data_IF_016485786741
#
_entry.id   IF_016485786741
#
_cell.length_a   1.000
_cell.length_b   1.000
_cell.length_c   1.000
_cell.angle_alpha   90.00
_cell.angle_beta   90.00
_cell.angle_gamma   90.00
#
_symmetry.space_group_name_H-M   'P 1'
#
loop_
_entity.id
_entity.type
_entity.pdbx_description
1 polymer ?
#
# COMPACT_ATOMS: atom_id res chain seq x y z
N UNK A 1 4.09 -19.71 27.53
CA UNK A 1 3.99 -20.26 29.16
C UNK A 1 2.99 -19.57 29.90
N UNK A 2 1.85 -20.45 30.57
CA UNK A 2 1.30 -20.18 31.17
C UNK A 2 1.64 -19.28 33.01
N UNK A 3 1.75 -18.29 32.76
CA UNK A 3 1.35 -16.97 33.77
C UNK A 3 2.61 -16.02 33.80
N UNK A 4 3.10 -15.54 33.26
CA UNK A 4 4.28 -14.65 33.67
C UNK A 4 4.28 -13.44 32.08
N UNK A 5 4.62 -12.46 33.08
CA UNK A 5 5.26 -11.26 32.09
C UNK A 5 6.73 -11.70 31.65
N UNK A 6 7.20 -12.44 32.36
CA UNK A 6 8.76 -12.75 31.67
C UNK A 6 9.02 -13.81 30.93
N UNK A 7 9.79 -14.33 30.24
CA UNK A 7 10.62 -15.65 30.00
C UNK A 7 11.61 -15.90 30.48
N UNK A 8 11.22 -16.81 31.38
CA UNK A 8 12.57 -17.51 32.22
C UNK A 8 13.41 -17.89 31.48
N UNK A 9 13.53 -18.50 29.49
CA UNK A 9 14.52 -19.03 29.00
C UNK A 9 14.35 -17.99 28.12
N UNK A 10 15.54 -18.02 27.04
CA UNK A 10 16.20 -17.14 25.84
C UNK A 10 15.25 -18.39 24.74
N UNK A 11 15.68 -19.56 24.94
CA UNK A 11 14.83 -20.32 23.87
C UNK A 11 13.60 -21.20 24.88
N UNK A 12 12.51 -21.26 23.88
CA UNK A 12 11.40 -21.99 24.35
C UNK A 12 11.63 -23.54 24.04
N UNK A 13 11.53 -24.12 26.08
CA UNK A 13 11.91 -25.70 26.21
C UNK A 13 11.17 -26.22 25.08
N UNK A 14 9.73 -26.08 24.55
CA UNK A 14 8.65 -26.53 23.68
C UNK A 14 8.53 -25.87 22.38
N UNK A 15 8.50 -25.90 21.55
CA UNK A 15 7.98 -25.39 20.43
C UNK A 15 6.65 -25.39 20.05
N UNK A 16 5.75 -24.71 19.75
CA UNK A 16 4.11 -25.46 20.05
C UNK A 16 3.34 -24.22 19.00
N UNK A 17 2.63 -24.68 18.46
CA UNK A 17 2.00 -24.19 17.45
C UNK A 17 0.42 -23.60 17.86
N UNK A 18 -0.08 -23.71 18.97
CA UNK A 18 -1.06 -23.10 19.79
C UNK A 18 -1.43 -21.97 19.39
N UNK A 19 -0.46 -20.96 20.01
CA UNK A 19 -0.52 -19.54 19.46
C UNK A 19 -1.26 -18.71 17.89
N UNK A 20 -0.64 -19.76 16.98
CA UNK A 20 -0.78 -19.27 15.68
C UNK A 20 -2.27 -20.41 15.33
N UNK A 21 -2.55 -21.55 15.60
CA UNK A 21 -4.00 -21.74 15.98
C UNK A 21 -4.84 -20.84 16.67
N UNK A 22 -4.41 -20.15 17.83
CA UNK A 22 -5.94 -19.79 18.45
C UNK A 22 -5.73 -18.42 18.10
N UNK A 23 -4.51 -17.79 17.13
CA UNK A 23 -4.91 -16.27 16.67
C UNK A 23 -5.89 -16.64 15.37
N UNK A 24 -5.98 -17.66 14.58
CA UNK A 24 -7.04 -18.31 13.63
C UNK A 24 -8.22 -18.50 13.81
N UNK A 25 -8.40 -19.09 15.13
CA UNK A 25 -9.63 -19.96 15.48
C UNK A 25 -10.25 -18.90 16.88
N UNK A 26 -9.53 -18.11 17.67
CA UNK A 26 -10.33 -17.55 18.54
C UNK A 26 -10.91 -15.94 18.07
N UNK A 27 -12.01 -15.93 17.35
CA UNK A 27 -12.65 -14.60 16.92
C UNK A 27 -13.43 -13.91 17.78
N UNK A 28 -13.56 -14.72 19.07
CA UNK A 28 -14.54 -13.62 20.03
C UNK A 28 -13.88 -12.12 20.77
N UNK A 29 -12.27 -11.83 20.87
CA UNK A 29 -11.91 -11.16 21.26
C UNK A 29 -11.52 -9.99 20.09
N UNK A 30 -10.88 -10.71 19.02
CA UNK A 30 -9.83 -10.35 18.20
C UNK A 30 -10.53 -10.98 16.62
N UNK A 31 -11.25 -10.88 16.00
CA UNK A 31 -11.47 -11.82 14.49
C UNK A 31 -10.17 -11.25 13.58
N UNK A 32 -8.76 -11.72 13.77
CA UNK A 32 -7.35 -11.72 12.84
C UNK A 32 -7.89 -12.06 11.68
N UNK A 33 -8.47 -13.60 11.35
CA UNK A 33 -8.87 -13.90 9.57
C UNK A 33 -9.82 -12.92 9.40
N UNK A 34 -10.64 -12.08 9.81
CA UNK A 34 -11.44 -10.82 8.72
C UNK A 34 -10.16 -9.62 8.96
N UNK A 35 -9.61 -9.29 9.65
CA UNK A 35 -8.58 -8.43 9.22
C UNK A 35 -7.82 -8.86 8.33
N UNK A 36 -6.79 -9.93 8.17
CA UNK A 36 -5.60 -10.12 7.28
C UNK A 36 -6.53 -10.29 5.92
N UNK A 37 -7.78 -10.80 5.85
CA UNK A 37 -8.58 -10.82 4.35
C UNK A 37 -8.86 -9.47 3.66
N UNK A 38 -9.16 -8.19 4.70
CA UNK A 38 -9.66 -6.71 4.71
C UNK A 38 -8.11 -6.41 4.21
N UNK A 39 -7.05 -6.28 4.59
CA UNK A 39 -5.66 -5.88 3.79
C UNK A 39 -5.45 -6.83 3.07
N UNK A 40 -5.52 -7.84 2.73
CA UNK A 40 -5.11 -8.72 2.10
C UNK A 40 -5.75 -8.11 0.26
N UNK A 41 -7.43 -7.98 0.62
CA UNK A 41 -8.23 -7.71 -0.32
C UNK A 41 -7.87 -5.86 -1.11
N UNK A 42 -7.63 -5.13 -0.20
CA UNK A 42 -6.86 -3.57 -0.22
C UNK A 42 -5.90 -3.60 -0.44
N UNK A 43 -4.61 -4.55 -0.27
CA UNK A 43 -3.67 -4.62 -0.83
C UNK A 43 -3.10 -5.10 -2.46
N UNK A 44 -4.29 -6.06 -2.59
CA UNK A 44 -4.25 -6.48 -4.08
C UNK A 44 -5.05 -5.74 -5.24
N UNK A 45 -6.21 -5.38 -4.53
CA UNK A 45 -6.73 -4.09 -5.51
C UNK A 45 -5.74 -2.94 -5.68
N UNK A 46 -5.17 -1.99 -4.77
CA UNK A 46 -4.97 -1.34 -4.46
C UNK A 46 -3.17 -0.75 -5.06
N UNK A 47 -2.22 -2.64 -5.12
CA UNK A 47 -1.26 -2.84 -5.57
C UNK A 47 -1.02 -2.55 -7.47
N UNK A 48 -2.48 -3.23 -7.33
CA UNK A 48 -2.83 -3.41 -9.50
C UNK A 48 -3.16 -2.06 -9.45
N UNK A 49 -3.61 -1.05 -9.19
CA UNK A 49 -3.82 0.02 -9.31
C UNK A 49 -2.85 0.95 -9.54
N UNK A 50 -2.10 1.17 -8.13
CA UNK A 50 -0.93 2.21 -7.67
C UNK A 50 0.16 1.84 -8.90
N UNK A 51 0.15 0.41 -8.89
CA UNK A 51 1.69 0.29 -10.02
C UNK A 51 0.96 0.03 -10.83
N UNK A 52 0.03 0.26 -12.12
CA UNK A 52 -0.16 0.59 -13.74
C UNK A 52 -0.31 1.94 -13.58
N UNK A 53 -0.52 2.63 -12.79
CA UNK A 53 -0.73 4.07 -12.62
C UNK A 53 0.60 4.69 -12.66
N UNK A 54 1.57 4.67 -11.44
CA UNK A 54 2.64 4.96 -11.31
C UNK A 54 3.82 4.56 -12.31
N UNK A 55 3.72 3.13 -12.98
CA UNK A 55 4.55 3.07 -13.83
C UNK A 55 4.18 3.96 -15.33
N UNK A 56 2.60 3.59 -15.64
CA UNK A 56 2.08 4.45 -17.26
C UNK A 56 2.57 5.83 -16.78
N UNK A 57 2.18 6.81 -15.83
CA UNK A 57 2.61 7.91 -15.84
C UNK A 57 3.59 8.13 -15.57
N UNK A 58 4.55 7.70 -14.80
CA UNK A 58 6.36 7.78 -14.70
C UNK A 58 6.68 7.59 -16.74
N UNK A 59 6.40 6.52 -17.13
CA UNK A 59 6.73 6.06 -18.65
C UNK A 59 6.41 7.39 -19.52
N UNK A 60 5.25 8.21 -19.71
CA UNK A 60 4.87 9.41 -20.35
C UNK A 60 5.78 10.49 -19.78
N UNK A 61 6.28 10.55 -18.36
CA UNK A 61 6.94 11.55 -18.20
C UNK A 61 8.49 11.49 -18.66
N UNK A 62 8.75 10.33 -18.56
CA UNK A 62 10.33 9.96 -19.09
C UNK A 62 10.75 10.01 -20.82
N UNK A 63 9.42 9.58 -21.56
CA UNK A 63 9.22 9.06 -22.91
C UNK A 63 8.56 10.52 -24.08
N UNK A 64 7.53 9.79 -23.36
CA UNK A 64 6.56 11.48 -24.36
C UNK A 64 7.20 12.86 -24.19
N UNK A 65 6.86 13.62 -25.12
CA UNK A 65 7.27 15.14 -25.28
C UNK A 65 6.27 15.73 -25.31
N UNK A 66 5.78 16.62 -24.43
CA UNK A 66 4.17 17.52 -24.00
C UNK A 66 5.48 18.59 -23.56
N UNK A 67 4.32 19.45 -23.14
CA UNK A 67 4.55 20.84 -22.90
C UNK A 67 4.32 21.35 -21.36
N UNK A 68 3.28 20.63 -20.82
CA UNK A 68 3.25 19.79 -19.66
C UNK A 68 4.14 19.24 -18.62
N UNK A 69 4.63 18.33 -19.46
CA UNK A 69 5.72 17.45 -19.02
C UNK A 69 6.61 18.06 -17.55
N UNK A 70 7.25 19.17 -17.56
CA UNK A 70 8.13 19.78 -16.21
C UNK A 70 6.47 20.68 -14.71
N UNK A 71 5.92 21.24 -15.44
CA UNK A 71 4.62 21.71 -14.74
C UNK A 71 4.24 20.41 -13.82
N UNK A 72 4.05 19.60 -14.85
CA UNK A 72 2.88 18.24 -14.01
C UNK A 72 4.01 17.56 -13.11
N UNK A 73 5.40 17.40 -13.12
CA UNK A 73 6.30 16.96 -12.29
C UNK A 73 6.58 17.53 -11.15
N UNK A 74 6.63 19.07 -11.42
CA UNK A 74 7.05 19.70 -10.05
C UNK A 74 5.26 19.58 -9.15
N UNK A 75 4.47 19.74 -9.63
CA UNK A 75 3.35 19.52 -9.03
C UNK A 75 3.06 18.50 -8.28
N UNK A 76 3.50 17.07 -8.94
CA UNK A 76 3.49 16.06 -7.95
C UNK A 76 4.36 16.06 -6.79
N UNK A 77 5.85 16.44 -7.50
CA UNK A 77 6.78 16.95 -6.26
C UNK A 77 6.49 17.43 -4.95
N UNK A 78 6.11 18.76 -5.31
CA UNK A 78 5.21 19.77 -4.35
C UNK A 78 4.29 19.15 -3.68
N UNK A 79 3.03 18.51 -4.33
CA UNK A 79 1.77 17.77 -3.78
C UNK A 79 2.90 16.82 -2.68
N UNK A 80 3.63 15.47 -3.04
CA UNK A 80 4.28 14.75 -2.22
C UNK A 80 5.53 15.10 -1.15
N UNK A 81 5.73 16.11 -1.18
CA UNK A 81 6.14 16.78 0.20
C UNK A 81 5.11 17.28 1.13
N UNK A 82 4.07 17.68 1.12
CA UNK A 82 2.82 17.37 2.00
C UNK A 82 3.11 16.47 3.00
N UNK A 83 2.99 17.07 4.72
CA UNK A 83 2.92 16.23 5.88
C UNK A 83 1.66 15.54 5.44
N UNK A 84 2.14 13.91 5.60
CA UNK A 84 0.59 13.37 5.29
C UNK A 84 -0.34 13.21 6.12
N UNK A 85 -0.24 13.64 7.29
CA UNK A 85 -1.45 14.05 8.39
C UNK A 85 -2.59 14.95 7.80
N UNK A 86 -1.68 16.23 7.22
CA UNK A 86 -2.98 17.48 6.97
C UNK A 86 -3.73 16.86 5.63
N UNK A 87 -2.83 15.86 4.72
CA UNK A 87 -3.75 15.26 3.60
C UNK A 87 -4.79 14.53 4.54
N UNK A 88 -4.53 13.80 4.81
CA UNK A 88 -5.34 12.81 5.78
C UNK A 88 -6.74 13.63 6.07
N UNK A 89 -6.73 14.64 6.97
CA UNK A 89 -8.24 14.79 7.05
C UNK A 89 -8.61 15.59 5.82
N UNK A 90 -8.23 16.52 4.84
CA UNK A 90 -8.91 16.61 3.52
C UNK A 90 -8.89 15.50 3.02
N UNK A 91 -8.64 14.31 2.71
CA UNK A 91 -9.40 13.40 2.11
C UNK A 91 -10.39 12.62 2.94
N UNK A 92 -10.44 12.28 4.45
CA UNK A 92 -11.62 11.73 4.79
C UNK A 92 -12.65 12.83 4.95
N UNK A 93 -12.57 14.11 4.95
CA UNK A 93 -13.79 15.32 4.54
C UNK A 93 -14.54 14.61 2.96
N UNK A 94 -13.66 14.89 2.02
CA UNK A 94 -13.66 14.17 0.33
C UNK A 94 -14.20 13.11 0.36
N UNK A 95 -13.80 11.65 1.33
CA UNK A 95 -14.31 10.55 1.15
C UNK A 95 -16.19 10.90 1.78
N UNK A 96 -16.05 11.51 3.28
CA UNK A 96 -17.27 11.42 3.75
C UNK A 96 -18.29 12.49 2.64
N UNK A 97 -18.48 13.38 1.51
CA UNK A 97 -18.71 13.54 1.36
C UNK A 97 -19.46 12.84 -0.45
N UNK A 98 -18.63 11.93 -0.22
CA UNK A 98 -18.72 10.85 -1.17
C UNK A 98 -19.11 9.63 -1.26
N UNK A 99 -19.99 9.53 0.30
CA UNK A 99 -20.25 8.72 1.38
C UNK A 99 -19.71 7.54 1.26
N UNK A 100 -18.18 7.33 0.86
CA UNK A 100 -17.55 6.64 1.24
C UNK A 100 -17.03 5.70 2.92
N UNK A 101 -17.20 6.71 3.73
CA UNK A 101 -16.83 6.55 4.96
C UNK A 101 -17.70 5.77 5.54
N UNK A 102 -18.61 4.81 5.25
CA UNK A 102 -20.00 4.10 5.97
C UNK A 102 -20.09 2.71 5.17
N UNK A 103 -20.29 1.34 6.25
CA UNK A 103 -20.30 0.10 5.61
C UNK A 103 -19.12 -0.25 4.45
N UNK A 104 -19.94 -0.91 3.50
CA UNK A 104 -18.54 -1.63 2.57
C UNK A 104 -18.23 -0.49 2.14
N UNK A 105 -18.55 0.92 1.70
CA UNK A 105 -17.63 1.71 1.29
C UNK A 105 -16.08 2.06 1.72
N UNK A 106 -15.86 1.71 2.88
CA UNK A 106 -15.19 1.51 3.66
C UNK A 106 -14.05 0.86 3.07
N UNK A 107 -13.87 0.31 2.39
CA UNK A 107 -12.73 -0.83 1.73
C UNK A 107 -12.45 -0.33 0.70
N UNK A 108 -13.82 0.20 -0.31
CA UNK A 108 -13.32 1.23 -1.90
C UNK A 108 -12.71 2.65 -1.09
N UNK A 109 -12.94 3.41 0.02
CA UNK A 109 -12.20 4.44 0.40
C UNK A 109 -10.87 3.86 0.20
N UNK A 110 -10.33 3.13 1.32
CA UNK A 110 -8.56 2.63 1.78
C UNK A 110 -7.90 2.20 0.31
N UNK A 111 -8.78 1.81 -0.58
CA UNK A 111 -8.30 1.12 -2.21
C UNK A 111 -7.64 2.30 -2.72
N UNK A 112 -8.53 3.36 -2.63
CA UNK A 112 -8.52 4.81 -3.68
C UNK A 112 -7.73 5.65 -2.81
N UNK A 113 -7.50 5.32 -1.49
CA UNK A 113 -6.10 5.78 -1.01
C UNK A 113 -5.06 5.68 -1.22
N UNK A 114 -4.75 4.41 -1.35
CA UNK A 114 -3.35 3.40 -1.27
C UNK A 114 -3.48 3.45 -3.12
N UNK A 115 -4.46 3.07 -3.56
CA UNK A 115 -4.64 3.62 -5.22
C UNK A 115 -3.73 4.54 -5.96
N UNK A 116 -3.93 5.73 -4.81
CA UNK A 116 -3.37 7.18 -5.51
C UNK A 116 -1.78 7.33 -5.00
N UNK A 117 -1.02 6.78 -6.05
CA UNK A 117 0.52 6.62 -6.57
C UNK A 117 0.99 8.01 -5.84
N UNK A 118 1.73 7.99 -4.73
CA UNK A 118 2.58 9.10 -4.40
C UNK A 118 3.96 10.41 -5.61
N UNK A 119 3.75 11.69 -5.66
CA UNK A 119 5.02 12.05 -6.71
C UNK A 119 6.12 11.13 -6.63
N UNK A 120 6.53 11.22 -5.02
CA UNK A 120 8.28 10.27 -5.33
C UNK A 120 8.14 9.34 -5.97
N UNK A 121 7.28 8.14 -5.70
CA UNK A 121 6.81 7.12 -6.73
C UNK A 121 7.16 7.47 -8.15
N UNK A 122 6.52 8.37 -8.87
CA UNK A 122 6.65 8.75 -10.01
C UNK A 122 8.03 9.55 -10.36
N UNK A 123 8.46 9.91 -9.42
CA UNK A 123 10.21 10.50 -10.06
C UNK A 123 11.24 9.27 -9.40
N UNK A 124 10.68 8.24 -8.86
CA UNK A 124 12.23 7.51 -8.73
C UNK A 124 11.67 6.67 -9.62
N UNK A 125 10.30 5.79 -10.47
CA UNK A 125 10.20 5.02 -11.14
C UNK A 125 10.32 5.75 -12.94
N UNK A 126 9.75 7.28 -12.66
CA UNK A 126 10.64 7.90 -14.05
C UNK A 126 12.35 7.85 -14.38
N UNK A 127 12.96 8.26 -12.93
CA UNK A 127 14.16 8.20 -12.64
C UNK A 127 15.31 6.97 -13.60
N UNK A 128 14.37 5.65 -12.91
CA UNK A 128 14.72 4.57 -13.58
C UNK A 128 14.19 4.40 -15.06
N UNK A 129 13.80 4.61 -15.61
CA UNK A 129 13.26 4.61 -17.03
C UNK A 129 14.21 6.07 -17.56
N UNK A 130 14.65 7.03 -17.03
CA UNK A 130 15.19 7.62 -18.16
C UNK A 130 16.77 7.18 -18.23
N UNK A 131 17.30 6.24 -17.23
CA UNK A 131 18.84 5.20 -17.43
C UNK A 131 18.47 4.11 -18.86
N UNK A 132 17.32 3.59 -19.03
CA UNK A 132 17.35 3.01 -20.16
C UNK A 132 17.55 3.81 -21.75
N UNK A 133 18.79 3.29 -22.43
CA UNK A 133 18.57 4.37 -23.52
C UNK A 133 17.36 4.27 -24.90
N UNK A 134 17.41 5.71 -25.05
CA UNK A 134 16.25 6.65 -25.76
C UNK A 134 16.72 5.18 -27.42
N UNK A 135 17.79 5.26 -28.06
CA UNK A 135 17.69 4.59 -29.14
C UNK A 135 16.99 3.09 -29.06
N UNK A 136 16.69 2.56 -27.71
CA UNK A 136 15.93 1.10 -27.90
C UNK A 136 14.63 1.33 -28.19
N UNK A 137 14.02 2.39 -27.73
CA UNK A 137 13.13 3.15 -28.00
C UNK A 137 12.83 3.72 -29.54
N UNK A 138 13.79 4.10 -30.58
CA UNK A 138 13.59 4.67 -31.30
C UNK A 138 13.69 3.59 -32.13
N UNK A 139 14.75 2.70 -31.97
CA UNK A 139 14.59 1.53 -32.99
C UNK A 139 13.19 1.01 -33.11
N UNK A 140 12.63 0.44 -32.16
CA UNK A 140 11.24 -0.08 -32.36
C UNK A 140 10.14 0.45 -32.75
N UNK A 141 10.63 1.96 -32.75
CA UNK A 141 9.34 3.05 -33.56
C UNK A 141 9.87 2.40 -34.59
N UNK A 142 11.09 2.35 -35.11
CA UNK A 142 11.48 2.32 -36.56
C UNK A 142 10.92 1.16 -37.18
N UNK A 143 11.09 0.36 -36.03
CA UNK A 143 10.65 -1.43 -36.38
C UNK A 143 9.08 -1.20 -36.51
N UNK A 144 8.14 0.12 -36.28
CA UNK A 144 6.65 -0.44 -36.61
C UNK A 144 6.12 0.05 -35.63
N UNK A 145 6.73 -0.28 -33.78
CA UNK A 145 6.50 -0.39 -32.87
C UNK A 145 5.43 1.27 -32.32
N UNK A 146 4.01 0.84 -32.17
CA UNK A 146 3.43 2.38 -31.26
C UNK A 146 3.99 1.85 -29.88
N UNK A 147 3.48 3.19 -28.99
CA UNK A 147 4.17 3.73 -28.15
C UNK A 147 3.79 2.98 -26.88
N UNK A 148 2.57 2.06 -26.70
CA UNK A 148 2.23 1.46 -25.96
C UNK A 148 2.81 -0.11 -26.09
N UNK A 149 3.03 -0.90 -27.20
CA UNK A 149 4.21 -1.55 -27.61
C UNK A 149 5.54 -1.39 -27.11
N UNK A 150 6.24 -0.34 -27.36
CA UNK A 150 7.74 0.25 -26.63
C UNK A 150 7.64 0.15 -24.91
N UNK A 151 6.12 0.49 -24.25
CA UNK A 151 6.30 0.14 -23.20
C UNK A 151 6.22 -1.13 -22.41
N UNK A 152 5.35 -1.79 -23.17
CA UNK A 152 5.13 -2.94 -22.38
C UNK A 152 6.45 -3.82 -22.95
N UNK A 153 6.79 -4.21 -24.25
CA UNK A 153 7.63 -5.22 -25.00
C UNK A 153 8.88 -4.96 -24.38
N UNK A 154 9.05 -3.62 -24.50
CA UNK A 154 10.46 -3.53 -24.10
C UNK A 154 10.91 -2.51 -22.59
N UNK A 155 10.75 -1.32 -22.27
CA UNK A 155 10.62 -0.37 -21.12
C UNK A 155 10.49 -1.25 -19.62
N UNK A 156 9.40 -1.84 -19.44
CA UNK A 156 9.25 -2.88 -18.46
C UNK A 156 9.64 -3.72 -18.57
N UNK A 157 10.23 -4.50 -19.45
CA UNK A 157 11.27 -5.80 -19.09
C UNK A 157 12.38 -5.65 -18.92
N UNK A 158 12.75 -3.96 -19.68
CA UNK A 158 14.31 -3.84 -18.90
C UNK A 158 14.28 -2.98 -17.61
N UNK A 159 13.27 -3.00 -16.69
CA UNK A 159 13.06 -2.22 -16.24
C UNK A 159 12.23 -2.96 -14.86
N UNK A 160 12.91 -4.46 -14.99
CA UNK A 160 12.03 -5.40 -13.79
C UNK A 160 12.47 -4.70 -12.69
N UNK A 161 13.91 -4.46 -11.96
CA UNK A 161 13.61 -4.12 -10.93
C UNK A 161 12.87 -3.31 -10.24
N UNK A 162 12.69 -1.98 -11.21
CA UNK A 162 11.90 -1.12 -10.55
C UNK A 162 10.45 -1.22 -10.77
N UNK A 163 9.83 -2.36 -11.48
CA UNK A 163 8.74 -2.91 -11.84
C UNK A 163 8.34 -3.35 -10.21
N UNK A 164 9.39 -4.14 -9.88
CA UNK A 164 9.13 -5.10 -8.56
C UNK A 164 9.08 -4.38 -7.13
N UNK A 165 10.12 -3.16 -7.25
CA UNK A 165 9.99 -2.33 -6.17
C UNK A 165 8.54 -1.28 -6.40
N UNK A 166 8.39 -1.16 -7.43
CA UNK A 166 6.65 -0.43 -7.26
C UNK A 166 5.80 -1.33 -6.77
N UNK A 167 5.87 -2.72 -7.12
CA UNK A 167 4.83 -3.41 -6.82
C UNK A 167 5.10 -3.83 -5.20
N UNK A 168 6.27 -4.19 -4.92
CA UNK A 168 5.97 -4.50 -3.28
C UNK A 168 5.75 -3.18 -2.76
N UNK A 169 6.27 -1.90 -2.54
CA UNK A 169 6.00 -1.00 -1.99
C UNK A 169 4.20 -0.23 -1.95
N UNK A 170 3.73 -0.75 -2.88
CA UNK A 170 2.44 -1.00 -3.18
C UNK A 170 1.41 -1.50 -2.31
N UNK A 171 2.02 -2.93 -2.51
CA UNK A 171 1.26 -4.07 -1.20
C UNK A 171 1.53 -3.90 0.14
N UNK A 172 3.19 -3.90 0.08
CA UNK A 172 3.15 -3.76 1.89
C UNK A 172 2.38 -2.23 2.44
N UNK A 173 2.14 -1.02 1.37
CA UNK A 173 1.77 0.27 2.55
C UNK A 173 -0.04 -0.15 3.34
N UNK A 174 -0.61 -0.98 2.86
CA UNK A 174 -1.79 -1.23 3.56
C UNK A 174 -1.53 -2.26 4.70
N UNK A 175 -0.36 -2.90 4.52
CA UNK A 175 -0.10 -3.36 5.86
C UNK A 175 0.37 -2.95 6.90
N UNK A 176 1.29 -1.93 6.33
CA UNK A 176 2.07 -1.06 7.83
C UNK A 176 1.69 0.05 8.13
N UNK A 177 0.61 0.69 7.56
CA UNK A 177 -0.23 1.75 7.45
C UNK A 177 -1.31 1.73 8.60
N UNK A 178 -1.60 1.91 9.98
CA UNK A 178 -2.50 2.41 10.91
C UNK A 178 -3.38 3.60 11.04
N UNK A 179 -2.46 4.55 10.41
CA UNK A 179 -3.01 5.59 11.23
C UNK A 179 -4.07 6.12 9.97
N UNK A 180 -4.08 5.94 8.51
CA UNK A 180 -4.71 6.64 7.74
C UNK A 180 -6.04 5.47 8.03
N UNK A 181 -5.56 4.29 8.29
CA UNK A 181 -6.71 3.35 8.47
C UNK A 181 -7.81 3.75 9.76
N UNK A 182 -7.00 3.96 10.84
CA UNK A 182 -7.45 4.81 12.31
C UNK A 182 -8.58 5.24 11.82
N UNK A 183 -8.16 6.84 11.49
CA UNK A 183 -8.89 7.63 10.78
C UNK A 183 -10.04 7.58 10.00
N UNK A 184 -10.07 6.98 8.65
CA UNK A 184 -10.79 6.18 8.37
C UNK A 184 -12.11 5.75 8.46
N UNK A 185 -11.82 4.43 8.89
CA UNK A 185 -12.42 3.08 9.31
C UNK A 185 -13.40 3.33 10.73
N UNK A 186 -12.03 3.61 12.04
CA UNK A 186 -12.69 4.13 13.25
C UNK A 186 -12.46 3.10 13.93
N UNK A 187 -13.46 3.07 15.08
CA UNK A 187 -14.49 1.77 15.70
C UNK A 187 -14.89 0.69 15.05
N UNK A 188 -15.28 0.93 13.77
CA UNK A 188 -15.49 -0.17 12.99
C UNK A 188 -14.75 -1.41 12.99
N UNK A 189 -15.08 -2.54 13.63
CA UNK A 189 -13.93 -3.56 13.83
C UNK A 189 -14.10 -4.23 12.39
N UNK A 190 -15.27 -4.39 12.24
CA UNK A 190 -15.79 -5.10 11.09
C UNK A 190 -14.30 -5.00 9.99
N UNK A 191 -14.08 -4.07 9.77
CA UNK A 191 -13.12 -3.13 8.66
C UNK A 191 -11.45 -2.59 8.88
N UNK A 192 -11.40 -3.29 10.02
CA UNK A 192 -9.99 -3.26 10.21
C UNK A 192 -8.94 -4.06 9.70
N UNK A 193 -7.74 -3.30 9.36
CA UNK A 193 -6.80 -3.73 8.89
C UNK A 193 -5.84 -4.68 10.03
N UNK A 194 -4.84 -5.66 9.58
CA UNK A 194 -3.94 -5.97 10.41
C UNK A 194 -3.18 -4.90 11.56
N UNK A 195 -2.59 -4.20 10.36
CA UNK A 195 -2.07 -3.05 11.21
C UNK A 195 -2.73 -2.06 12.56
N UNK A 196 -3.78 -2.17 12.41
CA UNK A 196 -5.28 -1.71 13.05
C UNK A 196 -5.46 -2.36 14.01
N UNK A 197 -5.68 -3.74 13.90
CA UNK A 197 -5.84 -4.86 14.70
C UNK A 197 -4.58 -4.60 15.52
N UNK A 198 -3.89 -4.87 15.10
CA UNK A 198 -2.47 -4.80 16.20
C UNK A 198 -2.18 -3.71 16.86
N UNK A 199 -2.35 -2.61 16.53
CA UNK A 199 -2.39 -1.07 17.82
C UNK A 199 -3.12 -1.37 18.33
N UNK A 200 -4.52 -1.46 17.82
CA UNK A 200 -5.55 -2.37 19.34
C UNK A 200 -5.34 -2.77 20.42
N UNK A 201 -4.59 -4.10 20.01
CA UNK A 201 -3.75 -5.00 21.16
C UNK A 201 -3.03 -4.44 21.99
N UNK A 202 -2.07 -3.81 21.48
CA UNK A 202 -1.41 -2.84 22.19
C UNK A 202 -1.20 -1.80 23.23
N UNK A 203 -2.59 -1.24 22.72
CA UNK A 203 -2.81 0.26 23.37
C UNK A 203 -4.26 -0.01 24.64
N UNK A 204 -4.59 -1.20 24.67
CA UNK A 204 -5.91 -1.50 25.79
C UNK A 204 -5.98 -2.99 26.27
N UNK A 205 -6.86 -3.09 27.51
CA UNK A 205 -7.00 -4.05 28.59
C UNK A 205 -7.05 -5.54 27.67
N UNK A 206 -7.08 -5.68 25.72
CA UNK A 206 -6.15 -6.96 25.44
C UNK A 206 -5.45 -7.46 25.84
N UNK A 207 -4.19 -6.60 26.64
CA UNK A 207 -2.77 -7.40 26.59
C UNK A 207 -3.22 -8.08 27.82
N UNK A 208 -3.84 -8.09 29.21
CA UNK A 208 -4.10 -8.68 30.08
C UNK A 208 -4.89 -9.51 29.51
N UNK A 209 -5.93 -9.65 28.58
CA UNK A 209 -6.61 -10.68 28.32
C UNK A 209 -5.88 -11.51 27.73
N UNK A 210 -5.05 -10.85 26.98
CA UNK A 210 -4.06 -12.07 25.40
C UNK A 210 -2.96 -12.23 25.82
N UNK A 211 -2.10 -12.13 27.01
CA UNK A 211 -0.81 -12.18 27.33
C UNK A 211 -1.07 -13.30 28.84
N UNK A 212 -2.01 -13.15 29.34
CA UNK A 212 -2.25 -13.58 30.99
C UNK A 212 -3.35 -15.13 30.34
N UNK A 213 -3.45 -15.75 29.50
CA UNK A 213 -3.95 -16.99 29.31
C UNK A 213 -3.63 -17.99 28.71
#
# INVERSE_FOLDING_TARGET
>A
GEGGAYTKYFFPEQLTFNNYKRLFTETTLLNFPRAFMNTLIISIFSCMISTTFVLSVSYCMSRLRFKMRKPFMNLAMILGLFPAFMSMVAVYFILKAIGLTEGSGLRLALILIYSAGSGTGFYIAKGFFDTVPKSMSEAAILDGCNQFQVFYRIILPLSKPIVVYTILTAFLAPWLDFVFVRVIVGPKDKYWTVSLLLYNMLEKEFVNGWFTR
#
